data_IF_556321243620
#
_entry.id   IF_556321243620
#
_cell.length_a   1.000
_cell.length_b   1.000
_cell.length_c   1.000
_cell.angle_alpha   90.00
_cell.angle_beta   90.00
_cell.angle_gamma   90.00
#
_symmetry.space_group_name_H-M   'P 1'
#
loop_
_entity.id
_entity.type
_entity.pdbx_description
1 polymer ?
#
# COMPACT_ATOMS: atom_id res chain seq x y z
N UNK A 1 30.11 -30.87 -15.60
CA UNK A 1 29.43 -31.95 -14.47
C UNK A 1 28.04 -30.80 -14.15
N UNK A 2 27.02 -30.88 -14.73
CA UNK A 2 25.98 -29.99 -14.27
C UNK A 2 25.70 -28.95 -13.23
N UNK A 3 25.39 -27.78 -14.08
CA UNK A 3 24.33 -26.83 -13.54
C UNK A 3 23.59 -27.04 -12.37
N UNK A 4 22.97 -26.54 -11.76
CA UNK A 4 22.02 -26.37 -11.40
C UNK A 4 21.46 -24.56 -10.65
N UNK A 5 20.72 -24.01 -11.82
CA UNK A 5 19.60 -23.04 -11.84
C UNK A 5 19.12 -22.83 -10.59
N UNK A 6 19.20 -22.00 -9.67
CA UNK A 6 17.70 -21.38 -8.48
C UNK A 6 17.32 -20.44 -9.15
N UNK A 7 15.63 -20.77 -8.91
CA UNK A 7 14.71 -20.01 -9.89
C UNK A 7 14.02 -19.16 -8.71
N UNK A 8 14.38 -18.03 -8.96
CA UNK A 8 13.53 -16.54 -7.80
C UNK A 8 12.21 -17.22 -7.95
N UNK A 9 11.84 -17.66 -6.56
CA UNK A 9 10.28 -17.70 -6.59
C UNK A 9 9.77 -16.13 -6.31
N UNK A 10 9.37 -16.47 -7.25
CA UNK A 10 8.13 -14.80 -7.64
C UNK A 10 6.70 -15.57 -7.01
N UNK A 11 6.70 -15.21 -5.22
CA UNK A 11 5.19 -14.99 -5.15
C UNK A 11 3.96 -14.40 -5.65
N UNK A 12 3.50 -15.20 -6.97
CA UNK A 12 2.68 -14.86 -7.33
C UNK A 12 1.41 -15.27 -6.63
N UNK A 13 0.53 -14.12 -5.98
CA UNK A 13 -0.57 -14.12 -5.30
C UNK A 13 -1.48 -14.79 -6.26
N UNK A 14 -1.29 -16.01 -6.81
CA UNK A 14 -2.59 -16.53 -7.80
C UNK A 14 -3.88 -15.87 -6.93
N UNK A 15 -4.69 -15.45 -6.90
CA UNK A 15 -6.26 -15.18 -6.75
C UNK A 15 -6.37 -16.50 -6.54
N UNK A 16 -6.87 -16.82 -5.61
CA UNK A 16 -7.19 -19.04 -5.09
C UNK A 16 -8.55 -19.19 -6.35
N UNK A 17 -7.95 -19.82 -7.17
CA UNK A 17 -8.73 -20.45 -7.99
C UNK A 17 -9.82 -21.38 -6.94
N UNK A 18 -11.04 -20.45 -6.72
CA UNK A 18 -12.25 -20.69 -5.91
C UNK A 18 -12.93 -22.42 -7.02
N UNK A 19 -12.29 -23.23 -6.10
CA UNK A 19 -12.45 -24.55 -6.17
C UNK A 19 -14.28 -24.58 -6.95
N UNK A 20 -14.29 -25.00 -7.46
CA UNK A 20 -15.98 -25.31 -8.37
C UNK A 20 -17.03 -25.61 -6.89
N UNK A 21 -16.68 -25.76 -5.99
CA UNK A 21 -17.84 -26.06 -4.89
C UNK A 21 -18.29 -25.08 -3.74
N UNK A 22 -17.14 -24.67 -3.45
CA UNK A 22 -17.29 -23.54 -2.46
C UNK A 22 -18.33 -22.24 -3.21
N UNK A 23 -19.32 -22.27 -2.30
CA UNK A 23 -20.35 -21.42 -1.95
C UNK A 23 -19.82 -20.23 -1.54
N UNK A 24 -20.18 -18.96 -2.68
CA UNK A 24 -19.52 -17.62 -2.34
C UNK A 24 -19.94 -17.26 -0.78
N UNK A 25 -19.35 -16.80 0.25
CA UNK A 25 -19.76 -16.38 1.33
C UNK A 25 -21.12 -15.69 1.03
N UNK A 26 -22.47 -15.61 2.00
CA UNK A 26 -23.43 -14.21 2.10
C UNK A 26 -22.93 -13.05 2.85
N UNK A 27 -24.22 -12.42 2.29
CA UNK A 27 -23.68 -10.88 3.60
C UNK A 27 -23.56 -10.93 4.73
N UNK A 28 -24.41 -12.04 5.04
CA UNK A 28 -24.65 -12.44 6.57
C UNK A 28 -23.15 -12.84 7.26
N UNK A 29 -22.62 -13.56 6.67
CA UNK A 29 -21.75 -14.26 7.07
C UNK A 29 -20.44 -13.38 6.84
N UNK A 30 -19.90 -12.74 5.22
CA UNK A 30 -19.26 -11.44 5.69
C UNK A 30 -19.27 -10.72 6.65
N UNK A 31 -20.48 -10.34 6.78
CA UNK A 31 -20.65 -9.17 8.24
C UNK A 31 -20.11 -9.30 9.10
N UNK A 32 -20.85 -10.63 9.40
CA UNK A 32 -20.37 -11.62 11.07
C UNK A 32 -18.78 -11.37 11.31
N UNK A 33 -18.12 -11.97 10.10
CA UNK A 33 -16.55 -12.03 10.14
C UNK A 33 -16.28 -10.80 10.30
N UNK A 34 -16.53 -9.56 9.48
CA UNK A 34 -15.96 -8.09 9.95
C UNK A 34 -16.32 -7.84 10.98
N UNK A 35 -17.75 -7.89 12.03
CA UNK A 35 -17.40 -7.78 12.84
C UNK A 35 -16.97 -8.56 13.76
N UNK A 36 -16.38 -9.89 14.27
CA UNK A 36 -15.91 -10.20 14.65
C UNK A 36 -14.34 -10.45 14.99
N UNK A 37 -14.08 -9.77 13.74
CA UNK A 37 -12.36 -10.52 13.64
C UNK A 37 -11.84 -8.64 14.37
N UNK A 38 -10.90 -9.18 15.23
CA UNK A 38 -10.56 -8.01 15.88
C UNK A 38 -8.65 -7.95 15.22
N UNK A 39 -8.46 -8.46 14.57
CA UNK A 39 -7.59 -8.65 14.02
C UNK A 39 -7.39 -7.88 12.66
N UNK A 40 -6.69 -6.41 12.84
CA UNK A 40 -6.82 -5.49 11.66
C UNK A 40 -6.75 -6.21 10.28
N UNK A 41 -5.52 -6.86 10.02
CA UNK A 41 -5.05 -6.84 8.70
C UNK A 41 -6.18 -8.37 8.26
N UNK A 42 -6.95 -9.44 8.97
CA UNK A 42 -7.63 -10.47 8.76
C UNK A 42 -8.77 -9.76 8.85
N UNK A 43 -9.44 -8.62 9.35
CA UNK A 43 -10.79 -8.05 9.08
C UNK A 43 -10.41 -6.93 7.52
N UNK A 44 -9.36 -6.70 7.22
CA UNK A 44 -8.55 -6.22 5.84
C UNK A 44 -9.25 -7.26 4.78
N UNK A 45 -8.70 -8.30 4.78
CA UNK A 45 -8.82 -9.39 3.72
C UNK A 45 -10.25 -9.45 3.60
N UNK A 46 -11.55 -9.28 5.03
CA UNK A 46 -13.33 -9.44 4.71
C UNK A 46 -12.94 -8.46 4.40
N UNK A 47 -12.67 -6.98 4.07
CA UNK A 47 -13.35 -6.05 3.90
C UNK A 47 -12.23 -6.00 2.19
N UNK A 48 -11.85 -6.63 1.69
CA UNK A 48 -10.85 -6.54 -0.25
C UNK A 48 -12.78 -7.42 -0.26
N UNK A 49 -12.98 -8.83 0.43
CA UNK A 49 -13.85 -9.41 -0.11
C UNK A 49 -15.14 -8.62 -0.08
N UNK A 50 -15.56 -8.08 0.89
CA UNK A 50 -16.69 -7.34 0.66
C UNK A 50 -16.84 -6.53 -0.46
N UNK A 51 -15.76 -5.59 -1.01
CA UNK A 51 -15.58 -4.49 -1.71
C UNK A 51 -15.74 -5.37 -3.08
N UNK A 52 -15.42 -6.72 -3.43
CA UNK A 52 -15.43 -7.20 -4.47
C UNK A 52 -16.77 -8.12 -4.94
N UNK A 53 -17.75 -7.99 -4.17
CA UNK A 53 -19.18 -8.49 -4.36
C UNK A 53 -19.98 -7.13 -4.98
N UNK A 54 -19.21 -5.76 -5.23
CA UNK A 54 -19.77 -4.65 -5.22
C UNK A 54 -21.24 -4.41 -4.96
N UNK A 55 -21.28 -4.59 -3.42
CA UNK A 55 -23.51 -4.92 -3.05
C UNK A 55 -23.18 -3.89 -2.28
N UNK A 56 -23.79 -2.61 -2.84
CA UNK A 56 -24.07 -1.50 -2.14
C UNK A 56 -24.67 -1.72 0.09
N UNK A 57 -25.18 -3.10 -0.34
CA UNK A 57 -26.13 -3.16 0.82
C UNK A 57 -25.26 -3.44 2.22
N UNK A 58 -23.74 -3.46 2.07
CA UNK A 58 -23.20 -3.94 3.28
C UNK A 58 -22.99 -2.28 3.84
N UNK A 59 -23.25 -1.01 3.29
CA UNK A 59 -22.85 0.54 3.90
C UNK A 59 -23.72 0.69 4.96
N UNK A 60 -24.70 0.42 5.07
CA UNK A 60 -26.27 0.87 6.30
C UNK A 60 -25.18 0.20 7.50
N UNK A 61 -25.20 -1.36 7.12
CA UNK A 61 -24.78 -1.95 8.25
C UNK A 61 -23.38 -1.64 8.90
N UNK A 62 -22.23 -1.67 8.15
CA UNK A 62 -21.06 -0.95 8.69
C UNK A 62 -21.00 0.67 8.84
N UNK A 63 -21.90 1.32 8.82
CA UNK A 63 -21.94 2.68 9.36
C UNK A 63 -21.77 3.20 10.56
N UNK A 64 -21.60 2.42 11.68
CA UNK A 64 -20.97 2.69 12.62
C UNK A 64 -19.67 2.52 13.01
N UNK A 65 -18.77 1.48 11.96
CA UNK A 65 -17.84 1.31 11.96
C UNK A 65 -16.73 2.91 11.49
N UNK A 66 -17.02 3.46 10.78
CA UNK A 66 -16.33 4.96 10.54
C UNK A 66 -16.42 5.13 11.84
N UNK A 67 -17.07 5.30 12.91
CA UNK A 67 -16.55 6.11 13.84
C UNK A 67 -15.86 5.54 15.37
N UNK A 68 -15.22 3.94 14.82
CA UNK A 68 -14.63 3.30 15.78
C UNK A 68 -13.64 3.65 16.55
N UNK A 69 -13.41 3.31 17.82
CA UNK A 69 -11.83 3.86 17.94
C UNK A 69 -10.57 3.51 17.92
N UNK A 70 -11.19 2.58 17.64
CA UNK A 70 -9.23 1.65 16.95
C UNK A 70 -9.52 2.07 15.47
N UNK A 71 -8.44 3.14 15.22
CA UNK A 71 -7.88 3.64 13.62
C UNK A 71 -7.97 2.33 13.17
N UNK A 72 -7.34 1.39 13.10
CA UNK A 72 -7.14 0.40 11.78
C UNK A 72 -8.34 -0.47 11.64
N UNK A 73 -9.45 -0.55 12.40
CA UNK A 73 -10.74 -0.96 12.13
C UNK A 73 -11.27 -0.26 11.48
N UNK A 74 -11.68 1.39 12.39
CA UNK A 74 -12.02 2.12 11.37
C UNK A 74 -11.54 2.57 9.78
N UNK A 75 -10.39 2.29 9.65
CA UNK A 75 -9.80 2.52 8.55
C UNK A 75 -10.27 1.28 6.88
N UNK A 76 -10.49 -0.14 8.00
CA UNK A 76 -10.96 -1.40 7.12
C UNK A 76 -12.70 -1.03 6.65
N UNK A 77 -13.03 -0.45 7.79
CA UNK A 77 -14.67 -0.35 7.35
C UNK A 77 -14.70 0.89 6.66
N UNK A 78 -14.00 2.25 6.42
CA UNK A 78 -13.81 3.56 5.49
C UNK A 78 -13.05 2.42 3.97
N UNK A 79 -12.48 2.14 4.25
CA UNK A 79 -11.52 0.81 2.96
C UNK A 79 -13.22 0.40 2.09
N UNK A 80 -14.09 -0.24 2.92
CA UNK A 80 -15.39 -0.59 2.27
C UNK A 80 -16.22 0.33 1.75
N UNK A 81 -16.14 1.75 2.53
CA UNK A 81 -16.76 2.61 2.05
C UNK A 81 -16.32 3.33 0.71
N UNK A 82 -15.25 3.66 0.77
CA UNK A 82 -14.52 3.96 -0.77
C UNK A 82 -14.52 2.74 -1.71
N UNK A 83 -14.13 1.79 -1.52
CA UNK A 83 -14.16 0.69 -2.76
C UNK A 83 -15.52 0.34 -3.21
N UNK A 84 -16.53 0.76 -2.86
CA UNK A 84 -18.06 0.45 -3.17
C UNK A 84 -18.68 2.11 -3.17
N UNK A 85 -18.13 3.09 -3.65
CA UNK A 85 -17.74 4.17 -4.08
C UNK A 85 -18.48 5.03 -3.43
N UNK A 86 -18.82 5.12 -1.68
CA UNK A 86 -19.11 5.71 -1.13
C UNK A 86 -17.70 7.03 -0.77
N UNK A 87 -17.90 8.26 -0.73
CA UNK A 87 -16.73 9.17 -0.70
C UNK A 87 -16.37 9.42 0.94
N UNK A 88 -17.41 8.78 2.02
CA UNK A 88 -17.41 8.83 3.14
C UNK A 88 -16.14 7.96 3.66
N UNK A 89 -15.86 7.10 2.90
CA UNK A 89 -14.45 5.95 3.31
C UNK A 89 -13.64 6.65 3.15
N UNK A 90 -13.66 7.48 2.00
CA UNK A 90 -11.99 8.56 1.49
C UNK A 90 -11.92 9.37 2.36
N UNK A 91 -13.17 10.07 3.08
CA UNK A 91 -12.48 11.52 3.84
C UNK A 91 -11.94 10.54 5.26
N UNK A 92 -12.49 9.21 5.72
CA UNK A 92 -12.08 8.90 7.06
C UNK A 92 -10.90 8.25 7.07
N UNK A 93 -10.78 7.58 5.83
CA UNK A 93 -8.84 7.09 5.65
C UNK A 93 -7.72 8.66 5.50
N UNK A 94 -8.39 9.30 4.84
CA UNK A 94 -7.97 10.55 4.84
C UNK A 94 -7.56 11.59 6.12
N UNK A 95 -8.50 11.32 6.59
CA UNK A 95 -8.48 11.92 8.58
C UNK A 95 -7.09 11.06 9.30
N UNK A 96 -7.42 10.16 9.16
CA UNK A 96 -6.74 8.85 9.75
C UNK A 96 -5.27 9.32 9.73
N UNK A 97 -4.69 9.58 8.38
CA UNK A 97 -3.24 9.48 7.62
C UNK A 97 -3.41 11.21 8.34
N UNK A 98 -3.83 12.33 8.37
CA UNK A 98 -3.93 13.32 9.01
C UNK A 98 -3.61 13.06 10.80
N UNK A 99 -3.79 12.78 11.16
CA UNK A 99 -4.55 12.44 12.46
C UNK A 99 -3.15 12.39 13.27
N UNK A 100 -2.39 13.08 14.36
CA UNK A 100 -1.13 12.89 15.03
C UNK A 100 -1.85 12.96 16.73
N UNK A 101 -2.74 12.79 16.59
CA UNK A 101 -3.30 12.36 18.57
C UNK A 101 -2.73 11.48 19.05
N UNK A 102 -2.49 11.56 20.73
CA UNK A 102 -2.47 9.81 21.12
C UNK A 102 -3.66 9.17 21.01
N UNK A 103 -3.33 7.77 20.85
CA UNK A 103 -4.51 7.46 21.09
C UNK A 103 -5.27 6.87 22.58
N UNK A 104 -6.23 6.89 23.08
CA UNK A 104 -6.42 6.69 24.51
C UNK A 104 -5.88 5.47 25.14
N UNK A 105 -5.43 5.06 26.45
CA UNK A 105 -5.26 4.66 27.35
C UNK A 105 -5.74 3.05 26.92
N UNK A 106 -5.03 1.95 26.61
CA UNK A 106 -5.72 0.64 26.59
C UNK A 106 -5.67 0.26 25.41
N UNK A 107 -5.66 1.10 24.07
CA UNK A 107 -5.65 0.35 23.03
C UNK A 107 -4.22 -0.06 22.41
N UNK A 108 -3.22 0.01 23.19
CA UNK A 108 -1.99 -0.05 22.83
C UNK A 108 -2.35 -2.06 23.21
N UNK A 109 -1.46 -2.87 22.87
CA UNK A 109 -1.08 -3.96 23.43
C UNK A 109 -0.99 -4.04 25.05
N UNK A 110 -1.40 -4.78 25.82
CA UNK A 110 -0.61 -4.77 27.59
C UNK A 110 0.53 -5.20 27.76
N UNK A 111 1.82 -4.03 28.06
CA UNK A 111 3.23 -4.89 27.71
C UNK A 111 4.09 -4.23 26.41
N UNK A 112 3.05 -3.36 25.25
CA UNK A 112 3.20 -2.76 24.02
C UNK A 112 4.68 -1.97 24.00
N UNK A 113 5.38 -2.32 23.44
CA UNK A 113 7.34 -1.50 23.33
C UNK A 113 6.83 -0.16 22.39
N UNK A 114 5.23 -0.12 21.83
CA UNK A 114 5.05 1.22 21.15
C UNK A 114 4.92 2.45 21.46
N UNK A 115 5.68 3.50 21.89
CA UNK A 115 5.40 4.97 22.56
C UNK A 115 4.55 5.21 21.15
N UNK A 116 3.66 6.14 22.02
CA UNK A 116 2.49 7.06 21.45
C UNK A 116 2.74 7.47 19.90
N UNK A 117 4.59 8.19 19.41
CA UNK A 117 4.81 8.64 18.72
C UNK A 117 4.79 7.16 17.60
N UNK A 118 4.94 5.80 17.92
CA UNK A 118 5.16 4.85 17.12
C UNK A 118 3.40 4.47 17.02
N UNK A 119 2.58 4.77 17.52
CA UNK A 119 1.42 4.25 17.24
C UNK A 119 0.98 5.02 15.99
N UNK A 120 1.08 6.55 16.15
CA UNK A 120 0.66 7.27 15.35
C UNK A 120 1.17 7.20 13.64
N UNK A 121 2.49 6.64 13.86
CA UNK A 121 3.04 6.64 12.63
C UNK A 121 2.49 4.97 12.42
N UNK A 122 2.53 4.47 12.92
CA UNK A 122 1.59 2.80 12.32
C UNK A 122 0.35 3.00 11.88
N UNK A 123 -0.72 4.02 12.49
CA UNK A 123 -1.83 4.35 11.72
C UNK A 123 -2.04 5.44 10.76
N UNK A 124 -1.21 5.87 10.95
CA UNK A 124 -0.71 6.87 9.04
C UNK A 124 0.19 6.38 8.32
N UNK A 125 0.58 4.61 8.14
CA UNK A 125 1.17 4.22 7.87
C UNK A 125 0.13 3.54 7.11
N UNK A 126 -0.69 2.76 7.75
CA UNK A 126 -1.73 1.98 7.31
C UNK A 126 -2.83 2.83 6.70
N UNK A 127 -3.26 3.99 7.13
CA UNK A 127 -3.68 4.60 6.10
C UNK A 127 -3.51 4.92 4.45
N UNK A 128 -1.74 5.08 4.61
CA UNK A 128 -1.36 5.60 3.72
C UNK A 128 -1.40 4.15 2.49
N UNK A 129 -0.77 2.48 3.79
CA UNK A 129 -1.80 2.13 2.39
C UNK A 129 -3.05 1.58 2.28
N UNK A 130 -3.72 2.18 2.33
CA UNK A 130 -5.56 1.64 2.85
C UNK A 130 -5.32 2.75 0.85
N UNK A 131 -5.08 3.61 1.44
CA UNK A 131 -5.36 4.66 0.00
C UNK A 131 -4.40 3.61 -1.35
N UNK A 132 -3.33 3.42 -1.25
CA UNK A 132 -2.97 2.59 -2.46
C UNK A 132 -3.80 1.11 -2.96
N UNK A 133 -4.27 0.75 -1.90
CA UNK A 133 -5.12 -0.54 -2.31
C UNK A 133 -6.54 -0.12 -3.18
N UNK A 134 -7.01 1.06 -2.23
CA UNK A 134 -8.12 2.27 -2.81
C UNK A 134 -7.89 2.39 -4.71
N UNK A 135 -6.93 2.33 -4.99
CA UNK A 135 -6.74 2.64 -6.23
C UNK A 135 -7.03 3.68 -6.93
N UNK A 136 -7.69 4.81 -5.57
CA UNK A 136 -8.53 6.16 -6.21
C UNK A 136 -7.22 7.05 -6.83
N UNK A 137 -7.23 8.00 -8.04
CA UNK A 137 -6.82 8.80 -8.15
C UNK A 137 -6.64 9.84 -7.39
N UNK A 138 -7.79 10.37 -6.66
CA UNK A 138 -8.02 11.84 -5.72
C UNK A 138 -6.92 10.97 -4.63
N UNK A 139 -6.45 10.14 -3.81
CA UNK A 139 -4.99 10.08 -3.19
C UNK A 139 -3.78 10.72 -3.31
N UNK A 140 -3.33 10.85 -4.76
CA UNK A 140 -2.06 11.31 -5.20
C UNK A 140 -1.84 12.40 -5.03
N UNK A 141 -2.38 13.36 -4.84
CA UNK A 141 -2.38 15.10 -4.26
C UNK A 141 -1.96 14.78 -2.64
N UNK A 142 -2.50 13.97 -2.38
CA UNK A 142 -2.89 13.86 -0.29
C UNK A 142 -1.40 12.76 -0.39
N UNK A 143 -0.90 11.74 -1.43
CA UNK A 143 0.42 10.94 -0.53
C UNK A 143 1.86 12.05 -1.15
N UNK A 144 1.08 12.71 -2.18
CA UNK A 144 2.94 13.01 -3.05
C UNK A 144 3.65 14.11 -1.94
N UNK A 145 3.10 14.90 -1.24
CA UNK A 145 3.66 16.02 0.29
C UNK A 145 4.32 14.71 0.85
N UNK A 146 3.78 13.59 0.86
CA UNK A 146 4.22 12.49 2.26
C UNK A 146 5.87 12.03 1.77
N UNK A 147 5.90 11.75 0.52
CA UNK A 147 7.18 11.76 0.26
C UNK A 147 8.50 12.19 0.94
N UNK A 148 8.10 13.15 1.04
CA UNK A 148 9.32 14.27 2.50
C UNK A 148 8.98 13.92 3.94
N UNK A 149 8.08 13.36 4.14
CA UNK A 149 7.64 13.28 5.51
C UNK A 149 8.19 11.64 6.17
N UNK A 150 8.87 12.11 6.72
CA UNK A 150 10.03 10.64 7.72
C UNK A 150 9.67 9.95 8.22
N UNK A 151 8.20 10.44 9.13
CA UNK A 151 7.36 9.04 9.42
C UNK A 151 6.78 7.80 8.62
N UNK A 152 6.03 8.14 7.10
CA UNK A 152 5.72 8.05 6.53
C UNK A 152 6.34 7.54 4.83
N UNK A 153 6.81 8.09 4.66
CA UNK A 153 7.80 8.14 3.23
C UNK A 153 8.14 6.94 2.79
N UNK A 154 8.43 5.59 3.69
CA UNK A 154 8.91 4.80 2.92
C UNK A 154 7.60 3.84 2.35
N UNK A 155 6.54 4.00 2.94
CA UNK A 155 5.03 3.61 1.98
C UNK A 155 4.15 3.97 1.18
N UNK A 156 5.14 5.46 0.84
CA UNK A 156 4.11 6.26 -0.23
C UNK A 156 4.23 5.82 -1.51
N UNK A 157 6.08 5.55 -1.92
CA UNK A 157 5.97 5.00 -3.31
C UNK A 157 5.29 3.74 -3.50
N UNK A 158 5.03 2.85 -3.27
CA UNK A 158 4.61 2.13 -3.11
C UNK A 158 3.19 2.08 -3.20
N UNK A 159 2.25 2.50 -2.32
CA UNK A 159 0.76 3.43 -2.47
C UNK A 159 0.48 4.05 -4.19
N UNK A 160 1.61 4.81 -4.38
CA UNK A 160 1.81 5.82 -5.75
C UNK A 160 1.97 4.74 -6.83
N UNK A 161 2.59 3.58 -6.35
CA UNK A 161 2.77 2.59 -7.75
C UNK A 161 1.30 2.26 -7.55
N UNK A 162 0.93 1.46 -7.17
CA UNK A 162 -0.50 0.51 -6.74
C UNK A 162 -1.82 1.68 -7.29
N UNK A 163 -1.65 3.01 -7.35
CA UNK A 163 -3.13 3.80 -7.46
C UNK A 163 -3.17 3.34 -9.09
N UNK A 164 -1.38 3.42 -9.48
CA UNK A 164 -1.18 3.36 -11.19
C UNK A 164 -1.15 4.87 -11.61
N UNK A 165 -1.48 6.11 -10.88
CA UNK A 165 -1.92 7.69 -11.92
C UNK A 165 -0.54 8.14 -12.30
N UNK A 166 -0.72 8.33 -13.44
CA UNK A 166 0.75 8.72 -14.41
C UNK A 166 1.52 10.43 -13.67
N UNK A 167 0.01 11.18 -12.65
CA UNK A 167 0.74 12.43 -11.63
C UNK A 167 1.37 11.69 -10.39
N UNK A 168 1.62 10.36 -10.45
CA UNK A 168 2.78 10.51 -9.74
C UNK A 168 4.13 10.20 -10.27
N UNK A 169 4.48 10.38 -11.63
CA UNK A 169 5.78 9.84 -12.09
C UNK A 169 6.56 11.13 -11.87
N UNK A 170 6.29 12.38 -11.82
CA UNK A 170 7.61 13.37 -11.84
C UNK A 170 7.50 13.40 -10.00
N UNK A 171 6.71 13.49 -9.25
CA UNK A 171 7.26 13.34 -7.93
C UNK A 171 8.16 12.24 -7.37
N UNK A 172 8.26 11.24 -7.97
CA UNK A 172 8.66 9.97 -8.41
C UNK A 172 10.11 10.03 -8.83
N UNK A 173 10.62 10.67 -9.90
CA UNK A 173 11.17 10.59 -10.37
C UNK A 173 12.58 11.41 -9.65
N UNK A 174 11.89 12.97 -8.66
CA UNK A 174 12.36 14.07 -7.90
C UNK A 174 12.70 12.87 -6.58
N UNK A 175 12.02 12.02 -6.19
CA UNK A 175 12.77 11.18 -5.21
C UNK A 175 14.15 9.99 -5.70
N UNK A 176 14.20 9.74 -6.59
CA UNK A 176 15.07 9.36 -7.13
C UNK A 176 17.10 10.00 -6.93
N UNK A 177 16.66 11.38 -6.62
CA UNK A 177 17.50 11.95 -5.89
C UNK A 177 17.41 12.08 -4.29
N UNK A 178 16.50 11.85 -3.57
CA UNK A 178 16.62 11.39 -2.17
C UNK A 178 17.78 10.77 -1.40
N UNK A 179 18.67 11.49 -0.05
CA UNK A 179 19.80 11.29 0.25
C UNK A 179 19.66 9.61 0.95
N UNK A 180 18.18 9.24 1.24
CA UNK A 180 18.52 7.60 1.95
C UNK A 180 18.17 7.02 0.21
N UNK A 181 19.42 5.89 0.23
CA UNK A 181 19.09 4.65 -0.76
C UNK A 181 18.06 4.02 -1.25
N UNK A 182 17.67 3.77 0.31
CA UNK A 182 16.27 2.97 0.14
C UNK A 182 15.23 3.40 -0.34
N UNK A 183 15.12 4.72 -0.52
CA UNK A 183 13.92 5.61 -0.55
C UNK A 183 14.13 6.02 -2.29
N UNK A 184 15.38 5.94 -2.54
CA UNK A 184 15.49 5.67 -4.22
C UNK A 184 15.39 4.31 -4.87
N UNK A 185 15.31 3.76 -4.39
CA UNK A 185 15.00 2.05 -4.34
C UNK A 185 13.66 1.75 -4.33
N UNK A 186 12.58 2.30 -3.67
CA UNK A 186 11.52 2.63 -3.20
C UNK A 186 10.66 3.34 -4.80
N UNK A 187 11.59 4.43 -4.79
CA UNK A 187 10.72 5.32 -6.38
C UNK A 187 11.35 4.91 -7.85
N UNK A 188 12.42 3.78 -7.63
CA UNK A 188 12.84 2.82 -8.57
C UNK A 188 11.49 1.81 -8.81
N UNK A 189 11.34 0.90 -8.00
CA UNK A 189 10.12 0.14 -8.10
C UNK A 189 8.49 0.64 -8.23
N UNK A 190 8.64 1.55 -7.79
CA UNK A 190 7.16 2.44 -7.99
C UNK A 190 6.98 3.28 -9.48
N UNK A 191 8.21 3.29 -9.94
CA UNK A 191 8.50 3.79 -11.44
C UNK A 191 8.25 2.72 -12.61
N UNK A 192 8.99 1.63 -11.99
CA UNK A 192 8.40 0.49 -12.94
C UNK A 192 7.28 0.30 -12.92
N UNK A 193 6.66 0.08 -11.53
CA UNK A 193 5.22 -0.18 -11.75
C UNK A 193 4.12 0.68 -12.29
N UNK A 194 4.50 2.11 -12.10
CA UNK A 194 3.93 2.83 -13.26
C UNK A 194 4.38 2.98 -14.99
N UNK A 195 4.90 1.73 -15.25
CA UNK A 195 5.75 1.73 -16.66
C UNK A 195 6.39 3.32 -16.73
N UNK A 196 6.62 3.69 -15.88
CA UNK A 196 7.64 5.31 -16.52
C UNK A 196 8.41 5.39 -17.33
N UNK A 197 8.74 5.27 -18.61
CA UNK A 197 9.53 5.64 -19.42
C UNK A 197 10.51 6.44 -19.49
N UNK A 198 9.84 7.62 -19.34
CA UNK A 198 9.89 9.30 -18.98
C UNK A 198 11.13 9.38 -17.65
N UNK A 199 11.03 8.07 -16.97
CA UNK A 199 12.10 7.88 -15.45
C UNK A 199 13.41 7.30 -16.37
N UNK A 200 13.93 6.89 -17.62
CA UNK A 200 14.89 5.84 -18.54
C UNK A 200 15.94 6.95 -18.37
N UNK A 201 15.95 8.41 -17.83
CA UNK A 201 17.21 9.27 -18.24
C UNK A 201 17.89 9.29 -16.59
N UNK A 202 16.80 9.30 -16.19
CA UNK A 202 17.29 9.24 -14.61
C UNK A 202 17.87 8.31 -13.73
N UNK A 203 17.06 7.07 -14.06
CA UNK A 203 17.41 5.60 -14.21
C UNK A 203 18.67 5.06 -14.20
N UNK A 204 19.25 5.71 -15.47
CA UNK A 204 20.34 5.38 -16.03
C UNK A 204 21.42 6.25 -15.18
N UNK A 205 21.19 7.64 -14.73
CA UNK A 205 22.13 7.99 -13.83
C UNK A 205 22.70 6.96 -12.74
N UNK A 206 21.73 6.23 -12.15
CA UNK A 206 21.94 5.26 -10.88
C UNK A 206 22.62 4.24 -10.96
N UNK A 207 22.74 4.17 -12.17
CA UNK A 207 23.22 2.50 -12.65
C UNK A 207 24.53 2.21 -11.86
N UNK A 208 25.73 3.51 -11.52
CA UNK A 208 26.87 3.57 -10.89
C UNK A 208 26.73 3.54 -9.63
N UNK A 209 25.24 3.38 -8.96
CA UNK A 209 25.25 4.06 -7.00
C UNK A 209 24.68 2.47 -6.65
N UNK A 210 25.98 2.09 -5.83
CA UNK A 210 26.67 0.90 -5.09
C UNK A 210 25.92 1.32 -3.15
N UNK A 211 25.52 2.28 -3.21
CA UNK A 211 24.64 2.09 -1.73
C UNK A 211 23.51 1.39 -1.92
N UNK A 212 23.60 0.71 -0.59
CA UNK A 212 22.34 -0.17 -0.95
C UNK A 212 20.96 0.00 0.30
N UNK A 213 20.23 -0.35 -0.34
CA UNK A 213 18.68 0.01 0.73
C UNK A 213 19.08 -1.20 1.99
N UNK A 214 18.63 -0.60 3.01
CA UNK A 214 18.31 -1.52 4.08
C UNK A 214 17.22 -2.54 4.53
N UNK A 215 16.00 -2.63 3.62
CA UNK A 215 15.55 -3.51 3.17
C UNK A 215 15.45 -4.80 2.16
N UNK A 216 14.83 -5.84 2.16
CA UNK A 216 14.75 -6.75 1.36
C UNK A 216 16.34 -7.58 0.88
N UNK A 217 16.87 -8.09 -0.03
CA UNK A 217 17.84 -8.42 -0.52
C UNK A 217 18.88 -7.73 -0.75
N UNK A 218 19.29 -6.49 0.06
CA UNK A 218 19.91 -5.54 0.35
C UNK A 218 20.83 -5.38 -1.07
N UNK A 219 19.62 -5.02 -1.59
CA UNK A 219 19.92 -4.93 -3.57
C UNK A 219 20.98 -2.80 -3.37
N UNK A 220 21.73 -2.44 -4.14
CA UNK A 220 21.87 -1.53 -4.20
C UNK A 220 21.08 -0.95 -5.10
N UNK A 221 21.05 0.84 -5.27
CA UNK A 221 20.47 1.48 -6.03
C UNK A 221 20.52 0.83 -7.27
N UNK A 222 21.72 1.25 -7.72
CA UNK A 222 22.19 0.63 -9.16
C UNK A 222 21.77 -0.63 -9.87
N UNK A 223 21.94 -1.63 -8.79
CA UNK A 223 20.69 -2.58 -9.43
C UNK A 223 19.44 -2.20 -9.38
N UNK A 224 19.03 -2.02 -8.71
CA UNK A 224 17.05 -1.97 -9.01
C UNK A 224 17.11 -0.97 -10.03
N UNK A 225 17.87 0.45 -10.32
CA UNK A 225 18.06 0.88 -11.21
C UNK A 225 18.10 0.25 -12.82
N UNK A 226 19.14 -1.02 -12.87
CA UNK A 226 18.94 -1.71 -14.15
C UNK A 226 18.32 -2.59 -14.14
N UNK A 227 17.94 -3.44 -13.51
CA UNK A 227 16.58 -4.35 -13.66
C UNK A 227 15.28 -3.59 -14.15
N UNK A 228 15.00 -2.37 -13.61
CA UNK A 228 14.14 -1.30 -14.07
C UNK A 228 14.12 -0.62 -15.40
N UNK A 229 15.15 0.03 -15.76
CA UNK A 229 15.77 -0.16 -17.39
C UNK A 229 15.56 -1.14 -18.09
N UNK A 230 15.76 -2.59 -17.74
CA UNK A 230 15.49 -3.72 -18.78
C UNK A 230 14.11 -3.78 -18.91
N UNK A 231 13.01 -3.91 -17.67
CA UNK A 231 11.89 -4.46 -17.85
C UNK A 231 11.01 -2.92 -18.83
N UNK A 232 11.39 -1.83 -18.15
CA UNK A 232 11.10 -0.27 -19.40
C UNK A 232 11.15 -0.34 -20.72
N UNK A 233 12.80 -0.71 -21.05
CA UNK A 233 13.17 -0.72 -22.33
C UNK A 233 12.35 -1.64 -23.32
N UNK A 234 11.89 -3.38 -22.71
CA UNK A 234 11.48 -3.42 -23.50
C UNK A 234 9.66 -3.75 -23.64
N UNK A 235 9.14 -3.14 -22.97
CA UNK A 235 7.46 -2.39 -23.00
C UNK A 235 7.85 -1.28 -24.21
N UNK A 236 8.79 -0.59 -24.34
CA UNK A 236 8.54 0.52 -25.53
C UNK A 236 8.70 -0.46 -27.26
N UNK A 237 8.88 -1.47 -27.04
CA UNK A 237 8.99 -2.25 -28.49
C UNK A 237 7.91 -3.10 -29.14
N UNK A 238 6.86 -2.75 -28.25
CA UNK A 238 5.55 -3.53 -28.38
C UNK A 238 4.32 -2.67 -28.78
#
# INVERSE_FOLDING_TARGET
MVARLGCPLVLLFAAPCLDRGQQRPSIAELLQQFETTTVFWRQFDVAKTIVATNDTSFLPKLQSWLTHEDRHLRGNAAFVFAGLGDSRGFDVIAAILRDRSERPEGQGRPGGLWSVQGQIRADRYYATHLLGDLKDPHAVPILVPLLKDPEVNYIVPWSLGQIGNRAAIQPLIGTLSDQNPSMRVLAVYALEELKATEALPRLRQLVGDNEKCNFGKLESVGQAAQAAIAKLSFENVR
#
